data_IF_434222704708
#
_entry.id   IF_434222704708
#
_cell.length_a   1.000
_cell.length_b   1.000
_cell.length_c   1.000
_cell.angle_alpha   90.00
_cell.angle_beta   90.00
_cell.angle_gamma   90.00
#
_symmetry.space_group_name_H-M   'P 1'
#
loop_
_entity.id
_entity.type
_entity.pdbx_description
1 polymer ?
#
# COMPACT_ATOMS: atom_id res chain seq x y z
N UNK A 1 51.70 -19.44 10.47
CA UNK A 1 50.11 -18.73 11.12
C UNK A 1 49.34 -17.78 11.08
N UNK A 2 50.00 -16.30 10.95
CA UNK A 2 49.74 -15.16 11.35
C UNK A 2 48.68 -14.88 9.62
N UNK A 3 49.16 -15.66 8.77
CA UNK A 3 48.04 -15.40 7.23
C UNK A 3 46.67 -16.29 6.97
N UNK A 4 46.96 -17.07 7.59
CA UNK A 4 45.59 -18.18 8.18
C UNK A 4 44.43 -17.40 8.99
N UNK A 5 44.99 -16.77 9.90
CA UNK A 5 43.88 -16.01 10.96
C UNK A 5 43.32 -14.64 10.06
N UNK A 6 44.26 -14.15 9.23
CA UNK A 6 43.33 -13.36 8.15
C UNK A 6 42.96 -13.58 7.54
N UNK A 7 43.20 -14.47 6.43
CA UNK A 7 42.43 -15.17 5.84
C UNK A 7 40.77 -15.75 6.62
N UNK A 8 40.71 -16.04 7.75
CA UNK A 8 39.58 -16.22 7.79
C UNK A 8 38.57 -15.32 8.57
N UNK A 9 39.54 -14.09 9.07
CA UNK A 9 38.83 -12.61 9.33
C UNK A 9 37.94 -12.23 8.25
N UNK A 10 38.65 -12.66 7.29
CA UNK A 10 38.11 -11.69 5.68
C UNK A 10 37.27 -12.60 5.18
N UNK A 11 37.20 -14.09 5.13
CA UNK A 11 35.99 -14.57 4.95
C UNK A 11 34.80 -14.97 5.96
N UNK A 12 35.40 -14.04 7.02
CA UNK A 12 34.01 -13.84 7.86
C UNK A 12 33.00 -12.58 7.73
N UNK A 13 33.96 -11.83 7.40
CA UNK A 13 33.47 -10.41 7.15
C UNK A 13 32.46 -10.40 5.73
N UNK A 14 33.43 -10.99 4.67
CA UNK A 14 32.56 -11.00 3.70
C UNK A 14 31.28 -11.53 3.33
N UNK A 15 31.00 -12.92 3.85
CA UNK A 15 29.64 -13.92 4.93
C UNK A 15 29.39 -12.61 5.16
N UNK A 16 28.95 -12.61 6.27
CA UNK A 16 28.17 -11.03 7.22
C UNK A 16 27.88 -10.16 6.45
N UNK A 17 28.69 -9.41 5.48
CA UNK A 17 28.48 -8.55 4.17
C UNK A 17 26.81 -8.95 3.97
N UNK A 18 27.21 -10.14 3.07
CA UNK A 18 26.35 -11.14 1.73
C UNK A 18 25.34 -10.99 3.09
N UNK A 19 24.82 -11.42 4.42
CA UNK A 19 24.10 -11.42 4.95
C UNK A 19 22.84 -10.57 5.41
N UNK A 20 24.01 -9.42 5.67
CA UNK A 20 23.14 -8.16 5.51
C UNK A 20 22.37 -7.86 4.51
N UNK A 21 23.40 -7.85 3.00
CA UNK A 21 22.30 -7.69 1.82
C UNK A 21 21.70 -8.17 1.40
N UNK A 22 21.62 -9.87 1.47
CA UNK A 22 19.90 -10.91 1.89
C UNK A 22 19.21 -10.39 2.45
N UNK A 23 19.17 -10.23 3.88
CA UNK A 23 18.09 -9.87 4.65
C UNK A 23 17.89 -8.14 4.49
N UNK A 24 18.68 -7.58 4.02
CA UNK A 24 17.60 -6.02 3.84
C UNK A 24 16.89 -6.47 2.42
N UNK A 25 17.29 -7.27 1.69
CA UNK A 25 16.34 -7.47 0.39
C UNK A 25 15.64 -8.48 0.84
N UNK A 26 15.35 -9.10 1.62
CA UNK A 26 14.33 -10.13 2.27
C UNK A 26 13.66 -9.38 2.60
N UNK A 27 13.79 -8.38 4.02
CA UNK A 27 12.84 -7.27 4.56
C UNK A 27 12.38 -6.38 3.94
N UNK A 28 12.99 -5.95 1.93
CA UNK A 28 12.25 -4.47 1.70
C UNK A 28 11.54 -5.79 0.80
N UNK A 29 11.41 -7.12 0.73
CA UNK A 29 10.95 -8.15 -0.15
C UNK A 29 9.52 -8.06 -0.01
N UNK A 30 9.47 -8.10 2.04
CA UNK A 30 8.49 -9.02 2.68
C UNK A 30 7.51 -8.21 3.23
N UNK A 31 7.92 -6.54 3.32
CA UNK A 31 7.32 -5.26 3.77
C UNK A 31 6.38 -4.84 2.85
N UNK A 32 5.12 -4.98 2.87
CA UNK A 32 3.99 -5.08 2.11
C UNK A 32 3.11 -5.54 2.44
N UNK A 33 1.57 -4.96 1.59
CA UNK A 33 0.48 -5.63 1.66
C UNK A 33 0.34 -6.59 0.76
N UNK A 34 0.33 -8.24 1.00
CA UNK A 34 0.42 -9.45 0.05
C UNK A 34 -1.41 -9.96 -0.88
N UNK A 35 -2.38 -9.01 0.20
CA UNK A 35 -3.63 -9.24 0.11
C UNK A 35 -4.70 -7.80 -0.08
N UNK A 36 -5.39 -7.70 -0.47
CA UNK A 36 -5.96 -6.64 -0.59
C UNK A 36 -7.19 -6.59 0.82
N UNK A 37 -7.15 -7.66 1.15
CA UNK A 37 -7.80 -7.71 2.62
C UNK A 37 -6.51 -6.66 3.74
N UNK A 38 -5.65 -7.19 3.37
CA UNK A 38 -4.21 -6.44 4.17
C UNK A 38 -4.09 -5.40 4.03
N UNK A 39 -4.36 -4.86 2.71
CA UNK A 39 -4.30 -3.42 2.52
C UNK A 39 -5.29 -2.68 3.12
N UNK A 40 -6.80 -3.11 3.23
CA UNK A 40 -8.01 -2.91 3.67
C UNK A 40 -7.35 -2.37 5.42
N UNK A 41 -6.91 -3.89 5.82
CA UNK A 41 -6.60 -3.07 7.48
C UNK A 41 -5.72 -2.69 8.00
N UNK A 42 -4.67 -2.33 6.98
CA UNK A 42 -3.71 -1.33 6.96
C UNK A 42 -4.09 -0.06 7.12
N UNK A 43 -5.02 0.04 5.92
CA UNK A 43 -5.66 1.55 5.97
C UNK A 43 -6.53 1.63 7.56
N UNK A 44 -7.20 0.61 8.06
CA UNK A 44 -8.44 0.66 9.10
C UNK A 44 -7.50 1.07 10.20
N UNK A 45 -6.65 0.80 10.22
CA UNK A 45 -5.31 0.84 11.36
C UNK A 45 -4.66 2.69 11.03
N UNK A 46 -4.68 2.56 10.13
CA UNK A 46 -4.23 4.08 10.20
C UNK A 46 -4.89 5.04 10.61
N UNK A 47 -6.27 4.91 10.23
CA UNK A 47 -7.87 6.20 10.33
C UNK A 47 -8.05 5.99 11.75
N UNK A 48 -7.78 4.37 12.73
CA UNK A 48 -8.37 4.63 13.81
C UNK A 48 -7.52 4.91 14.71
N UNK A 49 -5.83 4.88 14.25
CA UNK A 49 -4.94 5.85 15.15
C UNK A 49 -4.59 7.32 14.23
N UNK A 50 -5.66 7.77 13.69
CA UNK A 50 -5.40 8.94 12.87
C UNK A 50 -3.64 9.59 12.78
N UNK A 51 -3.48 8.22 11.77
CA UNK A 51 -2.02 8.53 10.94
C UNK A 51 -2.68 8.62 9.51
N UNK A 52 -2.24 9.60 9.05
CA UNK A 52 -2.42 10.69 7.88
C UNK A 52 -0.81 9.73 6.97
N UNK A 53 0.04 9.63 7.56
CA UNK A 53 1.44 8.87 6.77
C UNK A 53 1.38 7.99 6.42
N UNK A 54 0.29 6.70 7.69
CA UNK A 54 0.23 5.47 6.79
C UNK A 54 -1.14 5.30 6.61
N UNK A 55 -2.04 6.18 6.36
CA UNK A 55 -3.02 6.40 4.80
C UNK A 55 -2.33 6.22 3.92
N UNK A 56 -1.08 7.30 3.53
CA UNK A 56 -0.49 7.50 2.75
C UNK A 56 0.57 6.25 2.06
N UNK A 57 0.89 5.40 3.16
CA UNK A 57 1.98 4.52 2.86
C UNK A 57 0.87 3.15 2.12
N UNK A 58 -0.62 3.10 2.14
CA UNK A 58 -1.43 2.33 1.04
C UNK A 58 -1.20 2.37 0.11
N UNK A 59 -0.73 3.53 -0.52
CA UNK A 59 -0.68 3.91 -2.15
C UNK A 59 1.08 3.72 -2.01
N UNK A 60 1.05 3.13 -3.52
CA UNK A 60 2.40 3.12 -4.24
C UNK A 60 2.77 4.36 -4.66
N UNK A 61 4.41 4.54 -4.87
CA UNK A 61 5.11 5.29 -4.61
C UNK A 61 4.96 6.72 -5.59
N UNK A 62 5.07 5.75 -6.87
CA UNK A 62 4.98 6.49 -7.83
C UNK A 62 3.89 7.68 -7.95
N UNK A 63 2.59 7.78 -7.20
CA UNK A 63 1.21 8.43 -7.04
C UNK A 63 1.36 9.21 -5.99
N UNK A 64 2.64 9.13 -4.84
CA UNK A 64 2.13 9.82 -3.68
C UNK A 64 2.13 11.63 -3.72
N UNK A 65 3.14 11.46 -4.59
CA UNK A 65 3.15 13.13 -4.94
C UNK A 65 1.80 13.69 -5.37
N UNK A 66 1.28 13.09 -6.09
CA UNK A 66 -0.42 13.40 -6.56
C UNK A 66 -1.49 13.29 -5.74
N UNK A 67 -1.36 12.38 -4.41
CA UNK A 67 -1.87 12.53 -3.35
C UNK A 67 -2.63 13.69 -3.17
N UNK A 68 -3.55 14.24 -2.83
CA UNK A 68 -4.05 15.43 -1.79
C UNK A 68 -3.50 15.34 -0.65
N UNK A 69 -3.40 16.61 0.09
CA UNK A 69 -2.99 16.87 1.39
C UNK A 69 -3.94 16.21 2.40
N UNK A 70 -3.27 15.14 3.46
CA UNK A 70 -4.48 14.65 4.36
C UNK A 70 -4.57 15.21 5.73
N UNK A 71 -5.59 16.14 6.21
CA UNK A 71 -5.70 17.06 7.33
C UNK A 71 -5.68 15.77 8.67
N UNK A 72 -4.45 16.15 9.15
CA UNK A 72 -5.00 15.33 10.69
C UNK A 72 -6.02 16.16 11.38
N UNK A 73 -6.24 17.45 11.54
CA UNK A 73 -8.02 17.41 12.03
C UNK A 73 -9.05 16.96 11.57
N UNK A 74 -8.96 16.91 10.13
CA UNK A 74 -9.82 16.19 9.59
C UNK A 74 -9.89 15.15 10.07
N UNK A 75 -8.90 13.95 9.69
CA UNK A 75 -8.99 12.47 10.23
C UNK A 75 -9.55 12.49 11.68
N UNK A 76 -9.29 13.16 12.71
CA UNK A 76 -9.26 13.42 14.48
C UNK A 76 -10.78 13.70 14.57
N UNK A 77 -11.29 14.70 13.50
CA UNK A 77 -12.26 14.65 14.19
C UNK A 77 -13.68 13.80 13.42
N UNK A 78 -13.03 13.02 12.36
CA UNK A 78 -13.92 11.45 11.64
C UNK A 78 -13.62 10.48 12.58
N UNK A 79 -12.77 10.46 13.82
CA UNK A 79 -12.38 9.44 14.41
C UNK A 79 -13.22 9.49 15.77
N UNK A 80 -13.35 11.08 16.24
CA UNK A 80 -13.89 11.49 17.23
C UNK A 80 -15.53 11.41 17.34
N UNK A 81 -15.86 11.41 15.81
CA UNK A 81 -17.30 11.12 15.24
C UNK A 81 -17.87 9.90 15.59
N UNK A 82 -16.65 9.01 14.82
CA UNK A 82 -17.19 7.72 14.38
C UNK A 82 -16.96 6.62 14.98
N UNK A 83 -15.86 6.55 16.00
CA UNK A 83 -15.53 5.98 16.58
C UNK A 83 -14.28 5.32 15.80
N UNK A 84 -14.08 3.81 16.28
CA UNK A 84 -12.90 3.40 15.32
C UNK A 84 -14.31 2.47 13.95
N UNK A 85 -13.28 2.07 12.84
CA UNK A 85 -14.13 1.51 11.72
C UNK A 85 -13.18 0.50 11.46
N UNK A 86 -14.12 -0.60 11.10
CA UNK A 86 -13.76 -1.98 10.44
C UNK A 86 -13.92 -1.52 9.26
N UNK A 87 -13.00 -2.46 7.96
CA UNK A 87 -13.67 -2.20 6.83
C UNK A 87 -14.43 -4.37 6.14
N UNK A 88 -15.47 -4.21 6.17
CA UNK A 88 -16.02 -5.39 5.64
C UNK A 88 -16.03 -5.34 4.26
N UNK A 89 -15.82 -6.14 3.69
CA UNK A 89 -15.65 -6.61 2.31
C UNK A 89 -17.03 -7.09 2.25
N UNK A 90 -17.78 -6.59 1.04
CA UNK A 90 -18.93 -7.38 0.53
C UNK A 90 -18.74 -8.18 -0.68
N UNK A 91 -17.73 -6.98 -1.60
CA UNK A 91 -17.57 -7.72 -2.67
C UNK A 91 -16.39 -7.38 -3.40
N UNK A 92 -15.63 -8.31 -3.96
CA UNK A 92 -14.25 -8.30 -4.51
C UNK A 92 -14.89 -8.89 -5.99
N UNK A 93 -14.41 -7.59 -6.86
CA UNK A 93 -13.90 -7.87 -8.54
C UNK A 93 -12.87 -8.28 -8.81
N UNK A 94 -12.07 -9.15 -9.46
CA UNK A 94 -10.44 -8.74 -9.85
C UNK A 94 -11.02 -8.96 -11.39
N UNK A 95 -10.02 -8.07 -12.11
CA UNK A 95 -10.34 -7.62 -13.78
C UNK A 95 -9.49 -8.90 -14.33
N UNK A 96 -9.79 -8.53 -16.11
CA UNK A 96 -9.41 -9.96 -16.53
C UNK A 96 -8.22 -9.25 -17.31
N UNK A 97 -6.93 -9.56 -18.53
CA UNK A 97 -6.17 -9.52 -18.69
C UNK A 97 -5.98 -8.33 -19.30
N UNK A 98 -6.73 -7.98 -19.83
CA UNK A 98 -6.75 -7.41 -21.81
C UNK A 98 -7.41 -5.76 -20.83
N UNK A 99 -7.90 -5.87 -19.24
CA UNK A 99 -8.79 -4.92 -18.50
C UNK A 99 -7.42 -4.77 -18.03
N UNK A 100 -6.37 -5.39 -17.17
CA UNK A 100 -5.43 -4.78 -17.01
C UNK A 100 -4.65 -4.46 -17.54
N UNK A 101 -4.26 -5.05 -18.55
CA UNK A 101 -3.17 -3.97 -19.98
C UNK A 101 -3.85 -2.51 -20.11
N UNK A 102 -4.94 -2.41 -20.23
CA UNK A 102 -5.18 -1.12 -20.64
C UNK A 102 -5.64 -0.53 -19.40
N UNK A 103 -5.34 -0.89 -18.30
CA UNK A 103 -5.38 0.16 -17.00
C UNK A 103 -3.48 0.58 -16.82
N UNK A 104 -3.05 -0.36 -16.83
CA UNK A 104 -1.67 -0.15 -16.83
C UNK A 104 -1.46 0.71 -17.88
N UNK A 105 -1.48 0.50 -19.29
CA UNK A 105 -1.30 1.65 -19.96
C UNK A 105 -1.39 3.40 -19.47
N UNK A 106 -2.61 3.25 -19.29
CA UNK A 106 -3.42 4.82 -18.92
C UNK A 106 -2.89 5.06 -17.68
N UNK A 107 -2.08 4.40 -16.37
CA UNK A 107 -1.25 4.18 -15.38
C UNK A 107 0.14 5.22 -15.98
N UNK A 108 0.65 4.27 -16.76
CA UNK A 108 2.18 4.98 -17.31
C UNK A 108 2.22 5.83 -17.34
N UNK A 109 0.83 6.10 -19.37
CA UNK A 109 0.53 7.87 -19.49
C UNK A 109 -0.07 8.82 -18.58
N UNK A 110 -0.53 8.51 -17.48
CA UNK A 110 -0.87 9.92 -16.42
C UNK A 110 0.23 9.70 -15.45
N UNK A 111 1.06 9.11 -15.15
CA UNK A 111 2.31 9.49 -14.13
C UNK A 111 3.44 9.29 -14.78
N UNK A 112 3.50 9.20 -16.10
CA UNK A 112 5.34 9.36 -16.46
C UNK A 112 5.81 8.17 -16.27
N UNK A 113 5.54 7.01 -15.77
CA UNK A 113 5.88 5.90 -15.53
C UNK A 113 5.80 4.66 -16.26
N UNK A 114 6.80 3.36 -16.05
CA UNK A 114 6.82 2.39 -16.23
C UNK A 114 6.67 1.00 -15.90
N UNK A 115 5.26 1.28 -15.07
CA UNK A 115 4.77 -0.06 -13.93
C UNK A 115 4.43 -1.24 -14.39
N UNK A 116 4.31 -2.73 -14.47
CA UNK A 116 3.77 -3.58 -14.66
C UNK A 116 2.67 -4.28 -13.86
N UNK A 117 1.61 -4.03 -13.79
CA UNK A 117 0.40 -4.28 -13.57
C UNK A 117 0.33 -5.82 -13.23
N UNK A 118 0.55 -6.88 -12.47
CA UNK A 118 0.46 -7.79 -11.57
C UNK A 118 -1.20 -8.55 -11.80
N UNK A 119 -2.26 -7.26 -11.11
CA UNK A 119 -3.47 -7.54 -11.06
C UNK A 119 -3.95 -6.15 -10.58
N UNK A 120 -5.50 -6.23 -10.53
CA UNK A 120 -6.58 -4.86 -10.27
C UNK A 120 -7.43 -5.86 -9.74
N UNK A 121 -8.01 -5.03 -8.39
CA UNK A 121 -9.20 -5.13 -8.07
C UNK A 121 -10.13 -4.17 -7.60
N UNK A 122 -11.64 -4.21 -7.13
CA UNK A 122 -12.09 -3.68 -7.52
C UNK A 122 -13.15 -4.06 -5.68
N UNK A 123 -12.45 -3.71 -4.78
CA UNK A 123 -12.96 -4.22 -3.51
C UNK A 123 -14.09 -3.00 -2.52
N UNK A 124 -15.68 -3.95 -2.88
CA UNK A 124 -16.81 -2.91 -2.05
C UNK A 124 -16.80 -3.30 -0.86
N UNK A 125 -16.45 -2.60 0.23
CA UNK A 125 -16.60 -2.50 1.66
C UNK A 125 -17.58 -1.25 2.34
N UNK A 126 -18.24 -1.94 3.21
CA UNK A 126 -18.90 -0.89 4.59
C UNK A 126 -17.89 -1.03 5.42
N UNK A 127 -18.03 0.10 6.12
CA UNK A 127 -16.82 0.75 7.64
C UNK A 127 -17.49 0.85 8.22
N UNK A 128 -18.29 1.52 8.40
CA UNK A 128 -19.32 2.10 9.63
C UNK A 128 -20.66 1.88 9.32
N UNK A 129 -21.92 0.94 10.33
CA UNK A 129 -23.11 0.89 9.68
C UNK A 129 -23.79 2.11 9.22
N UNK A 130 -23.31 2.96 10.14
CA UNK A 130 -24.53 5.04 9.49
C UNK A 130 -23.94 5.46 8.16
N UNK A 131 -22.84 4.55 7.00
CA UNK A 131 -22.42 5.14 6.39
C UNK A 131 -22.77 3.86 4.96
N UNK A 132 -23.08 4.22 3.52
CA UNK A 132 -23.14 3.80 2.21
C UNK A 132 -21.48 2.55 2.39
N UNK A 133 -21.86 1.55 1.41
CA UNK A 133 -20.50 1.21 0.95
C UNK A 133 -19.95 2.05 -0.25
N UNK A 134 -18.53 1.60 -0.11
CA UNK A 134 -17.55 2.18 -0.66
C UNK A 134 -16.81 1.62 -1.46
N UNK A 135 -16.24 1.57 -2.32
CA UNK A 135 -15.35 0.74 -3.53
C UNK A 135 -14.03 1.36 -3.02
N UNK A 136 -13.49 0.82 -2.92
CA UNK A 136 -11.96 0.83 -3.13
C UNK A 136 -10.90 0.05 -4.47
N UNK A 137 -10.34 0.79 -5.50
CA UNK A 137 -9.52 0.10 -6.14
C UNK A 137 -8.24 0.23 -5.99
N UNK A 138 -7.44 -1.04 -6.34
CA UNK A 138 -6.35 -1.38 -5.93
C UNK A 138 -5.80 -2.31 -6.92
N UNK A 139 -4.49 -2.27 -7.13
CA UNK A 139 -3.85 -2.46 -8.00
C UNK A 139 -2.54 -3.53 -7.60
N UNK A 140 -1.98 -4.11 -7.75
CA UNK A 140 -0.84 -5.39 -7.82
C UNK A 140 0.20 -5.05 -8.45
N UNK A 141 1.44 -4.84 -8.04
CA UNK A 141 2.67 -4.29 -8.65
C UNK A 141 4.02 -4.94 -7.84
N UNK A 142 5.08 -5.79 -8.51
CA UNK A 142 5.74 -6.62 -7.90
C UNK A 142 5.55 -6.92 -6.84
N UNK A 143 4.21 -8.23 -7.16
CA UNK A 143 4.17 -8.97 -6.01
C UNK A 143 3.27 -8.34 -4.81
N UNK A 144 2.82 -6.92 -4.85
CA UNK A 144 2.36 -6.23 -3.68
C UNK A 144 0.80 -5.25 -4.10
N UNK A 145 -0.43 -5.33 -2.96
CA UNK A 145 -1.08 -4.53 -3.33
C UNK A 145 -0.80 -3.10 -2.69
N UNK A 146 -1.61 -2.55 -3.62
CA UNK A 146 -1.57 -0.95 -3.17
C UNK A 146 -3.21 -0.41 -3.26
N UNK A 147 -3.79 0.70 -2.42
CA UNK A 147 -4.59 1.69 -3.04
C UNK A 147 -4.41 2.09 -4.20
N UNK A 148 -5.22 2.19 -5.46
CA UNK A 148 -5.17 3.00 -6.26
C UNK A 148 -6.26 4.05 -6.22
N UNK A 149 -6.73 5.41 -6.69
CA UNK A 149 -7.44 6.31 -7.21
C UNK A 149 -7.00 6.71 -8.62
N UNK A 150 -8.05 7.15 -9.46
CA UNK A 150 -7.96 7.62 -10.49
C UNK A 150 -8.62 8.96 -10.48
N UNK A 151 -10.01 9.80 -10.40
CA UNK A 151 -10.49 10.95 -10.12
C UNK A 151 -11.11 11.07 -8.62
N UNK A 152 -11.50 10.18 -8.17
CA UNK A 152 -12.49 10.26 -6.80
C UNK A 152 -11.77 9.27 -5.35
N UNK A 153 -11.39 9.85 -4.55
CA UNK A 153 -11.14 8.98 -3.14
C UNK A 153 -12.24 8.38 -2.68
N UNK A 154 -11.78 7.60 -2.50
CA UNK A 154 -13.16 6.51 -1.80
C UNK A 154 -13.42 6.73 -0.15
N UNK A 155 -14.61 6.67 0.23
CA UNK A 155 -14.45 6.83 1.79
C UNK A 155 -13.94 5.87 2.54
N UNK A 156 -13.59 6.27 3.93
CA UNK A 156 -13.80 7.63 4.12
C UNK A 156 -12.23 8.44 3.75
N UNK A 157 -11.25 8.10 3.15
CA UNK A 157 -10.67 9.02 2.94
C UNK A 157 -10.71 10.21 1.99
N UNK A 158 -11.88 10.02 1.67
CA UNK A 158 -12.03 11.76 1.09
C UNK A 158 -12.71 12.65 2.00
N UNK A 159 -13.29 12.10 3.31
CA UNK A 159 -13.36 13.19 4.49
C UNK A 159 -12.08 14.16 5.00
N UNK A 160 -11.05 13.16 4.49
CA UNK A 160 -9.55 13.59 5.35
C UNK A 160 -8.70 14.73 4.82
N UNK A 161 -9.52 15.08 2.77
CA UNK A 161 -8.68 16.24 2.45
C UNK A 161 -8.70 17.71 3.49
N UNK A 162 -7.79 17.94 2.82
CA UNK A 162 -7.28 19.54 3.52
C UNK A 162 -8.20 20.34 2.31
#
# INVERSE_FOLDING_TARGET
MKNKKLIFIIIGIAVLCICFIVGAIIEKNNSGYKTTDLVLKGLERAVNNTDGNAIIKCYPEFMKKSLPVLSYDSIKEFHDKVGNITFNVSKQNDLDSDEILSKQNDINAKYNCNIKLEGYALATCKYNDDFGETTFEMIKIDGRWYLYYDTYLPEPIQYFVE
#
